data_IF_089213406059
#
_entry.id   IF_089213406059
#
_cell.length_a   1.000
_cell.length_b   1.000
_cell.length_c   1.000
_cell.angle_alpha   90.00
_cell.angle_beta   90.00
_cell.angle_gamma   90.00
#
_symmetry.space_group_name_H-M   'P 1'
#
loop_
_entity.id
_entity.type
_entity.pdbx_description
1 polymer ?
#
# COMPACT_ATOMS: atom_id res chain seq x y z
N UNK A 1 12.04 0.98 -8.60
CA UNK A 1 10.74 0.93 -8.66
C UNK A 1 9.95 1.36 -7.16
N UNK A 2 8.81 2.43 -7.13
CA UNK A 2 8.57 3.37 -6.37
C UNK A 2 6.97 2.98 -6.16
N UNK A 3 6.03 3.47 -5.04
CA UNK A 3 4.52 3.34 -5.04
C UNK A 3 3.87 2.49 -6.11
N UNK A 4 4.49 1.01 -6.37
CA UNK A 4 4.39 0.07 -6.88
C UNK A 4 3.55 -1.32 -6.08
N UNK A 5 2.26 -2.01 -6.61
CA UNK A 5 2.21 -2.83 -5.83
C UNK A 5 2.11 -4.14 -7.21
N UNK A 6 2.59 -5.36 -6.25
CA UNK A 6 2.42 -6.82 -7.33
C UNK A 6 1.27 -7.26 -7.18
N UNK A 7 0.23 -7.97 -8.14
CA UNK A 7 -0.48 -9.30 -7.53
C UNK A 7 0.16 -10.26 -7.82
N UNK A 8 0.08 -11.44 -7.43
CA UNK A 8 0.27 -12.70 -8.17
C UNK A 8 -0.65 -13.75 -7.00
N UNK A 9 -0.61 -14.70 -7.48
CA UNK A 9 -1.34 -16.09 -7.11
C UNK A 9 -2.57 -15.42 -5.61
N UNK A 10 -3.04 -14.46 -6.59
CA UNK A 10 -4.54 -13.73 -5.36
C UNK A 10 -3.76 -12.93 -4.47
N UNK A 11 -2.66 -12.35 -4.38
CA UNK A 11 -2.04 -11.84 -3.61
C UNK A 11 -1.64 -10.68 -3.86
N UNK A 12 -1.66 -9.40 -3.16
CA UNK A 12 -1.25 -8.24 -3.05
C UNK A 12 -0.04 -8.15 -2.61
N UNK A 13 0.85 -7.93 -2.93
CA UNK A 13 2.10 -7.75 -2.67
C UNK A 13 2.57 -5.80 -2.78
N UNK A 14 3.09 -5.58 -1.45
CA UNK A 14 3.27 -3.73 -1.32
C UNK A 14 4.91 -3.80 -0.58
N UNK A 15 6.08 -2.94 -1.10
CA UNK A 15 7.15 -2.76 -0.73
C UNK A 15 7.38 -1.59 -0.19
N UNK A 16 7.55 -1.04 0.93
CA UNK A 16 8.18 0.16 1.19
C UNK A 16 9.35 0.42 2.10
N UNK A 17 10.05 1.33 2.14
CA UNK A 17 11.29 1.69 3.00
C UNK A 17 11.57 3.06 3.18
N UNK A 18 12.36 3.27 3.78
CA UNK A 18 12.77 4.76 4.64
C UNK A 18 14.28 4.97 4.01
N UNK A 19 14.44 6.18 4.30
CA UNK A 19 16.17 6.57 3.90
C UNK A 19 16.76 6.63 5.35
N UNK A 20 17.43 5.82 5.92
CA UNK A 20 18.20 6.38 7.40
C UNK A 20 19.10 7.04 7.37
N UNK A 21 19.54 8.00 8.32
CA UNK A 21 20.20 9.20 8.65
C UNK A 21 20.31 8.96 9.96
N UNK A 22 21.59 9.74 10.22
CA UNK A 22 22.56 9.67 11.67
C UNK A 22 21.43 10.36 12.92
N UNK A 23 20.17 10.61 12.91
CA UNK A 23 19.55 11.22 13.56
C UNK A 23 18.08 10.73 13.67
N UNK A 24 18.10 9.59 12.15
CA UNK A 24 16.55 8.75 12.03
C UNK A 24 15.80 8.15 13.63
N UNK A 25 15.12 8.21 13.90
CA UNK A 25 14.02 7.38 14.97
C UNK A 25 13.54 6.56 14.58
N UNK A 26 13.51 5.30 14.65
CA UNK A 26 13.58 3.83 14.34
C UNK A 26 12.19 3.59 14.45
N UNK A 27 10.74 4.10 15.38
CA UNK A 27 9.81 3.82 15.17
C UNK A 27 9.12 4.85 14.42
N UNK A 28 9.45 6.43 14.17
CA UNK A 28 9.48 7.61 12.83
C UNK A 28 9.19 6.17 11.68
N UNK A 29 10.18 6.01 11.16
CA UNK A 29 10.88 5.60 9.62
C UNK A 29 10.26 4.30 9.98
N UNK A 30 9.62 3.34 10.38
CA UNK A 30 8.62 2.27 10.33
C UNK A 30 7.28 2.57 10.23
N UNK A 31 7.30 3.76 10.84
CA UNK A 31 5.59 4.37 10.57
C UNK A 31 5.44 5.03 8.91
N UNK A 32 6.70 5.69 8.86
CA UNK A 32 6.73 5.93 6.85
C UNK A 32 6.65 4.89 6.19
N UNK A 33 7.42 4.02 6.35
CA UNK A 33 7.59 2.73 5.43
C UNK A 33 5.99 2.19 5.87
N UNK A 34 5.25 1.91 7.11
CA UNK A 34 3.87 1.76 6.99
C UNK A 34 2.78 2.33 5.77
N UNK A 35 2.76 3.64 6.05
CA UNK A 35 2.23 5.10 5.71
C UNK A 35 2.45 4.98 4.31
N UNK A 36 3.80 5.05 3.65
CA UNK A 36 3.68 4.72 2.37
C UNK A 36 3.31 3.53 1.69
N UNK A 37 3.15 1.97 2.37
CA UNK A 37 2.45 0.96 1.93
C UNK A 37 1.30 1.03 1.89
N UNK A 38 1.06 1.23 2.98
CA UNK A 38 -0.50 1.97 3.27
C UNK A 38 -1.75 2.47 1.97
N UNK A 39 -0.88 3.42 1.36
CA UNK A 39 -1.60 4.27 0.24
C UNK A 39 -2.38 3.09 -0.73
N UNK A 40 -1.30 2.23 -0.90
CA UNK A 40 -1.57 1.24 -2.07
C UNK A 40 -2.70 0.32 -1.64
N UNK A 41 -2.61 -0.20 -0.18
CA UNK A 41 -3.58 -1.26 0.03
C UNK A 41 -4.79 -0.46 0.23
N UNK A 42 -5.07 1.16 0.55
CA UNK A 42 -6.63 1.32 0.55
C UNK A 42 -6.57 1.87 -0.66
N UNK A 43 -6.13 2.03 -1.78
CA UNK A 43 -6.58 2.04 -3.47
C UNK A 43 -6.80 0.94 -3.65
N UNK A 44 -6.58 -0.32 -3.07
CA UNK A 44 -6.77 -1.65 -3.77
C UNK A 44 -8.33 -1.74 -3.26
N UNK A 45 -8.71 -1.57 -1.97
CA UNK A 45 -9.26 -1.64 -1.30
C UNK A 45 -10.79 -1.16 -1.63
N UNK A 46 -10.61 0.27 -2.40
CA UNK A 46 -11.55 1.17 -2.87
C UNK A 46 -11.39 0.69 -4.26
N UNK A 47 -10.63 0.10 -5.11
CA UNK A 47 -11.00 -0.12 -6.40
C UNK A 47 -11.99 -1.72 -6.21
N UNK A 48 -11.81 -2.24 -4.85
CA UNK A 48 -12.69 -3.49 -4.82
C UNK A 48 -14.08 -3.28 -4.16
N UNK A 49 -13.86 -2.41 -3.70
CA UNK A 49 -15.75 -1.79 -3.65
C UNK A 49 -16.40 -1.17 -4.85
N UNK A 50 -15.77 -0.62 -5.62
CA UNK A 50 -16.12 -0.04 -6.97
C UNK A 50 -16.31 -0.93 -7.33
N UNK A 51 -15.68 -2.07 -7.60
CA UNK A 51 -15.99 -3.17 -8.99
C UNK A 51 -16.96 -4.14 -7.99
N UNK A 52 -17.48 -4.10 -7.05
CA UNK A 52 -19.00 -4.68 -6.16
C UNK A 52 -19.77 -3.50 -6.08
N UNK A 53 -19.71 -2.34 -6.10
CA UNK A 53 -20.95 -1.43 -6.48
C UNK A 53 -21.50 -1.71 -8.12
N UNK A 54 -20.61 -1.59 -8.89
CA UNK A 54 -20.95 -1.45 -10.41
C UNK A 54 -21.22 -2.78 -10.64
N UNK A 55 -21.61 -4.03 -10.12
CA UNK A 55 -21.51 -5.41 -10.43
C UNK A 55 -23.56 -5.56 -9.89
N UNK A 56 -23.64 -4.74 -9.31
CA UNK A 56 -25.28 -4.91 -8.41
C UNK A 56 -26.15 -3.79 -9.69
N UNK A 57 -25.84 -3.02 -10.19
CA UNK A 57 -26.29 -2.03 -11.05
C UNK A 57 -26.51 -3.09 -12.54
N UNK A 58 -26.08 -3.95 -12.55
CA UNK A 58 -26.17 -4.70 -14.05
C UNK A 58 -26.99 -6.32 -14.07
#
# INVERSE_FOLDING_TARGET
VLRTAIVKDGKLHVQAGAGIVADSDPESEFQECRNKARALVVAAKEALRFAASNRQTL
#
